data_IF_951299825203
#
_entry.id   IF_951299825203
#
_cell.length_a   1.000
_cell.length_b   1.000
_cell.length_c   1.000
_cell.angle_alpha   90.00
_cell.angle_beta   90.00
_cell.angle_gamma   90.00
#
_symmetry.space_group_name_H-M   'P 1'
#
loop_
_entity.id
_entity.type
_entity.pdbx_description
1 polymer ?
#
# COMPACT_ATOMS: atom_id res chain seq x y z
N UNK A 1 25.27 -3.92 12.00
CA UNK A 1 24.72 -2.93 11.07
C UNK A 1 23.39 -3.93 10.27
N UNK A 2 23.38 -5.04 10.16
CA UNK A 2 22.35 -6.58 9.45
C UNK A 2 21.45 -6.43 10.78
N UNK A 3 21.35 -6.18 11.92
CA UNK A 3 20.70 -6.69 12.97
C UNK A 3 19.79 -5.82 13.03
N UNK A 4 19.67 -4.42 13.19
CA UNK A 4 18.85 -3.34 13.27
C UNK A 4 17.72 -3.37 11.91
N UNK A 5 18.64 -3.39 10.54
CA UNK A 5 17.68 -3.87 9.54
C UNK A 5 16.62 -4.84 9.26
N UNK A 6 17.11 -6.48 10.25
CA UNK A 6 16.04 -7.46 10.31
C UNK A 6 15.16 -6.96 11.20
N UNK A 7 15.45 -6.61 12.25
CA UNK A 7 14.84 -5.91 13.59
C UNK A 7 13.52 -5.09 12.82
N UNK A 8 13.64 -4.19 12.13
CA UNK A 8 12.81 -2.62 11.10
C UNK A 8 12.00 -4.09 10.09
N UNK A 9 12.55 -4.65 9.36
CA UNK A 9 11.97 -5.67 8.68
C UNK A 9 10.79 -6.81 9.43
N UNK A 10 10.92 -6.56 10.51
CA UNK A 10 10.68 -7.58 11.62
C UNK A 10 9.93 -8.75 11.14
N UNK A 11 8.95 -9.30 10.63
CA UNK A 11 8.24 -10.29 10.02
C UNK A 11 8.33 -10.57 8.33
N UNK A 12 8.50 -9.40 7.47
CA UNK A 12 8.63 -9.27 6.40
C UNK A 12 9.61 -10.25 5.60
N UNK A 13 9.31 -10.84 4.49
CA UNK A 13 10.23 -11.69 3.68
C UNK A 13 11.51 -10.76 2.75
N UNK A 14 12.73 -11.41 3.02
CA UNK A 14 13.50 -9.95 2.50
C UNK A 14 13.86 -10.71 1.38
N UNK A 15 14.71 -9.88 0.04
CA UNK A 15 15.52 -10.92 -0.62
C UNK A 15 16.91 -10.53 0.05
N UNK A 16 17.23 -12.13 -0.25
CA UNK A 16 18.66 -12.15 0.48
C UNK A 16 19.79 -12.88 -0.63
N UNK A 17 20.62 -12.96 -1.14
CA UNK A 17 21.85 -13.55 -1.93
C UNK A 17 22.87 -12.97 -1.20
N UNK A 18 23.84 -13.41 -2.44
CA UNK A 18 25.77 -13.24 -2.22
C UNK A 18 25.70 -11.53 -1.86
N UNK A 19 25.17 -10.97 -2.72
CA UNK A 19 25.13 -9.72 -3.02
C UNK A 19 24.14 -8.26 -2.26
N UNK A 20 23.02 -9.13 -1.62
CA UNK A 20 21.82 -8.00 -1.25
C UNK A 20 21.07 -8.70 -0.60
N UNK A 21 20.37 -7.85 0.47
CA UNK A 21 19.79 -8.50 1.67
C UNK A 21 19.40 -6.44 1.97
N UNK A 22 18.09 -6.95 1.19
CA UNK A 22 16.99 -6.00 0.97
C UNK A 22 15.77 -6.43 1.18
N UNK A 23 14.49 -4.86 2.27
CA UNK A 23 13.40 -5.42 2.39
C UNK A 23 12.80 -5.53 1.10
N UNK A 24 12.80 -6.14 -0.32
CA UNK A 24 12.35 -6.08 -1.17
C UNK A 24 11.86 -8.01 -1.65
N UNK A 25 10.63 -7.93 -2.07
CA UNK A 25 9.60 -9.10 -2.40
C UNK A 25 9.47 -9.56 -3.52
N UNK A 26 9.50 -10.14 -4.56
CA UNK A 26 8.59 -10.39 -5.82
C UNK A 26 7.52 -11.15 -5.10
N UNK A 27 6.04 -10.25 -5.31
CA UNK A 27 5.09 -10.97 -4.77
C UNK A 27 4.31 -11.79 -5.88
N UNK A 28 4.67 -11.57 -7.34
CA UNK A 28 4.55 -12.14 -8.60
C UNK A 28 6.17 -11.81 -9.12
N UNK A 29 5.97 -12.78 -10.53
CA UNK A 29 7.45 -12.55 -11.26
C UNK A 29 7.87 -11.04 -11.62
N UNK A 30 6.75 -10.17 -12.02
CA UNK A 30 6.62 -9.02 -12.66
C UNK A 30 6.62 -7.77 -11.90
N UNK A 31 5.58 -7.88 -10.21
CA UNK A 31 5.40 -7.29 -9.11
C UNK A 31 5.88 -7.57 -8.37
N UNK A 32 7.29 -6.28 -7.93
CA UNK A 32 7.36 -6.15 -6.61
C UNK A 32 6.62 -5.68 -5.14
N UNK A 33 6.92 -5.81 -4.10
CA UNK A 33 6.92 -4.78 -2.70
C UNK A 33 7.98 -4.38 -2.00
N UNK A 34 8.58 -3.46 -1.79
CA UNK A 34 9.60 -3.08 -1.15
C UNK A 34 9.46 -2.09 -0.06
N UNK A 35 10.13 -1.93 1.15
CA UNK A 35 10.16 -0.93 2.23
C UNK A 35 10.67 0.31 1.62
N UNK A 36 10.53 1.51 1.99
CA UNK A 36 10.63 2.73 1.27
C UNK A 36 12.20 2.80 1.16
N UNK A 37 12.95 3.63 0.11
CA UNK A 37 13.95 3.82 -0.47
C UNK A 37 14.96 4.62 1.09
N UNK A 38 15.57 4.58 1.57
CA UNK A 38 16.12 5.46 2.23
C UNK A 38 17.54 6.50 2.09
N UNK A 39 17.83 7.34 2.34
CA UNK A 39 18.98 8.24 2.40
C UNK A 39 19.56 8.39 3.16
N UNK A 40 20.72 8.86 3.40
CA UNK A 40 21.79 9.53 4.61
C UNK A 40 21.27 8.39 5.78
N UNK A 41 20.68 9.31 7.01
CA UNK A 41 21.08 8.16 8.04
C UNK A 41 20.39 6.78 8.66
N UNK A 42 19.11 7.42 7.73
CA UNK A 42 17.63 6.26 7.70
C UNK A 42 18.25 4.98 7.08
N UNK A 43 19.59 4.81 6.05
CA UNK A 43 19.31 3.57 5.77
C UNK A 43 20.25 2.75 7.11
N UNK A 44 20.78 3.07 8.07
CA UNK A 44 21.32 2.27 8.90
C UNK A 44 20.39 0.75 9.51
N UNK A 45 19.26 1.40 8.95
CA UNK A 45 17.83 0.91 9.32
C UNK A 45 16.62 0.05 8.24
N UNK A 46 16.80 0.92 7.09
CA UNK A 46 15.84 0.80 5.97
C UNK A 46 17.01 0.47 4.89
N UNK A 47 15.62 0.02 3.51
CA UNK A 47 16.94 -0.30 2.41
C UNK A 47 17.77 1.25 2.11
N UNK A 48 18.89 1.28 1.61
CA UNK A 48 19.93 1.96 0.76
C UNK A 48 18.74 2.72 -0.60
N UNK A 49 18.82 3.42 -0.71
CA UNK A 49 18.33 3.68 -2.06
C UNK A 49 19.65 3.48 -3.36
N UNK A 50 20.49 3.68 -2.99
CA UNK A 50 21.75 3.20 -3.73
C UNK A 50 21.62 1.82 -4.44
N UNK A 51 21.25 0.88 -3.13
CA UNK A 51 21.80 -0.50 -2.62
C UNK A 51 20.06 -0.88 -3.84
N UNK A 52 18.89 -0.32 -3.64
CA UNK A 52 17.99 -0.75 -4.06
C UNK A 52 17.78 -0.11 -5.83
N UNK A 53 18.46 1.00 -6.24
CA UNK A 53 18.74 1.29 -7.90
C UNK A 53 19.79 0.38 -8.16
N UNK A 54 20.68 -0.19 -7.46
CA UNK A 54 21.60 -1.00 -8.07
C UNK A 54 21.44 -2.61 -8.23
N UNK A 55 20.09 -3.01 -7.48
CA UNK A 55 19.81 -4.17 -7.46
C UNK A 55 19.14 -4.31 -8.54
N UNK A 56 17.64 -2.91 -8.79
CA UNK A 56 17.47 -3.21 -10.13
C UNK A 56 17.75 -2.93 -10.99
N UNK A 57 18.42 -2.37 -11.51
CA UNK A 57 19.31 -2.21 -12.38
C UNK A 57 20.20 -3.30 -13.01
N UNK A 58 20.62 -3.97 -11.73
CA UNK A 58 21.70 -5.27 -11.76
C UNK A 58 20.78 -6.47 -12.60
N UNK A 59 19.28 -6.59 -11.82
CA UNK A 59 17.95 -7.41 -12.64
C UNK A 59 17.37 -7.18 -13.49
N UNK A 60 16.84 -5.69 -13.73
CA UNK A 60 15.86 -5.59 -14.70
C UNK A 60 16.59 -4.72 -15.57
N UNK A 61 17.55 -4.63 -15.54
CA UNK A 61 18.44 -3.04 -16.50
C UNK A 61 17.38 -1.44 -16.33
N UNK A 62 17.00 -1.15 -17.22
CA UNK A 62 15.82 -0.13 -17.70
C UNK A 62 14.83 -0.51 -17.19
N UNK A 63 14.54 -1.89 -17.41
CA UNK A 63 12.66 -2.11 -17.65
C UNK A 63 11.92 -2.55 -15.88
N UNK A 64 12.54 -1.65 -15.25
CA UNK A 64 11.10 -1.38 -13.87
C UNK A 64 10.38 0.26 -14.30
N UNK A 65 9.43 -0.03 -13.12
CA UNK A 65 8.91 1.30 -12.69
C UNK A 65 8.62 1.67 -11.76
N UNK A 66 8.38 2.45 -10.89
CA UNK A 66 8.58 2.58 -9.84
C UNK A 66 7.24 3.46 -9.31
N UNK A 67 6.11 2.74 -8.21
CA UNK A 67 4.89 3.16 -7.38
C UNK A 67 5.74 3.53 -6.02
N UNK A 68 5.53 4.84 -5.95
CA UNK A 68 5.44 5.82 -4.43
C UNK A 68 4.25 6.48 -3.95
N UNK A 69 4.13 5.28 -3.20
CA UNK A 69 2.78 5.55 -2.30
C UNK A 69 2.67 6.24 -0.75
N UNK A 70 4.26 6.37 -0.40
CA UNK A 70 4.29 6.63 0.96
C UNK A 70 3.87 7.94 1.29
N UNK A 71 3.91 9.50 0.14
CA UNK A 71 3.29 10.57 0.36
C UNK A 71 4.36 11.32 0.80
N UNK A 72 6.13 10.76 1.08
CA UNK A 72 6.89 11.05 0.52
C UNK A 72 7.58 11.73 -0.40
N UNK A 73 8.20 12.53 -0.59
CA UNK A 73 9.27 12.78 -1.72
C UNK A 73 10.89 12.88 -1.34
N UNK A 74 11.65 11.95 -2.42
CA UNK A 74 12.58 11.24 -2.26
C UNK A 74 13.79 11.69 -3.71
N UNK A 75 14.81 11.69 -3.58
CA UNK A 75 15.85 12.04 -4.95
C UNK A 75 15.20 11.06 -5.73
N UNK A 76 14.71 10.89 -6.56
CA UNK A 76 13.90 10.45 -7.82
C UNK A 76 15.11 10.35 -9.02
N UNK A 77 15.72 11.12 -9.22
CA UNK A 77 16.95 11.41 -9.85
C UNK A 77 18.08 10.27 -10.00
N UNK A 78 18.37 9.38 -8.85
CA UNK A 78 18.92 8.04 -8.78
C UNK A 78 18.13 6.84 -9.46
N UNK A 79 16.75 6.93 -9.69
CA UNK A 79 15.80 6.03 -10.98
C UNK A 79 16.22 6.89 -12.09
N UNK A 80 15.66 7.99 -12.39
CA UNK A 80 16.04 8.24 -13.97
C UNK A 80 17.39 7.99 -14.00
N UNK A 81 18.30 8.41 -13.62
CA UNK A 81 19.84 7.97 -14.30
C UNK A 81 20.07 6.74 -14.63
N UNK A 82 19.73 5.66 -14.03
CA UNK A 82 19.37 4.23 -14.62
C UNK A 82 18.30 3.80 -15.65
N UNK A 83 17.47 4.87 -16.06
CA UNK A 83 16.50 5.12 -17.26
C UNK A 83 15.00 4.53 -16.97
N UNK A 84 14.62 4.18 -15.76
CA UNK A 84 13.53 4.20 -14.91
C UNK A 84 12.63 5.36 -14.17
N UNK A 85 11.51 5.50 -14.27
CA UNK A 85 10.44 6.50 -14.35
C UNK A 85 9.95 6.11 -12.68
N UNK A 86 9.42 7.09 -11.69
CA UNK A 86 8.88 6.60 -10.28
C UNK A 86 7.61 7.47 -10.30
N UNK A 87 6.14 6.53 -10.47
CA UNK A 87 4.74 7.42 -10.26
C UNK A 87 4.54 7.78 -8.81
N UNK A 88 4.04 9.03 -8.68
CA UNK A 88 3.17 8.93 -7.40
C UNK A 88 1.73 8.70 -7.11
N UNK A 89 1.70 7.82 -6.25
CA UNK A 89 -0.12 7.92 -6.01
C UNK A 89 0.03 7.80 -3.81
N UNK A 90 0.03 9.13 -3.63
CA UNK A 90 -0.06 9.48 -2.47
C UNK A 90 -1.07 9.25 -1.61
N UNK A 91 -0.75 8.67 -0.50
CA UNK A 91 -2.39 8.81 0.59
C UNK A 91 -1.54 8.41 2.07
N UNK A 92 -2.04 8.98 2.96
CA UNK A 92 -1.92 9.02 4.42
C UNK A 92 -1.64 7.96 4.81
N UNK A 93 -0.67 8.00 5.61
CA UNK A 93 -0.45 6.46 6.31
C UNK A 93 -1.69 5.72 7.23
N UNK A 94 -1.57 4.71 7.48
CA UNK A 94 -2.56 3.65 7.89
C UNK A 94 -3.89 4.09 7.40
N UNK A 95 -4.68 4.99 6.04
CA UNK A 95 -5.32 5.30 5.71
C UNK A 95 -5.38 4.28 4.08
N UNK A 96 -7.12 4.54 3.48
CA UNK A 96 -7.05 4.52 2.28
C UNK A 96 -7.17 5.26 1.57
N UNK A 97 -6.96 5.26 0.23
CA UNK A 97 -6.72 6.25 -1.45
C UNK A 97 -8.23 6.61 -1.43
N UNK A 98 -8.74 7.92 -2.03
CA UNK A 98 -9.33 7.69 -2.92
C UNK A 98 -10.27 6.23 -3.89
N UNK A 99 -11.43 5.83 -3.79
CA UNK A 99 -11.18 4.44 -4.89
C UNK A 99 -10.79 4.73 -6.16
N UNK A 100 -10.76 5.71 -6.67
CA UNK A 100 -10.29 5.88 -8.16
C UNK A 100 -8.88 5.93 -8.44
N UNK A 101 -8.04 6.48 -7.24
CA UNK A 101 -7.14 6.06 -7.46
C UNK A 101 -6.06 4.73 -7.82
N UNK A 102 -6.89 3.95 -6.84
CA UNK A 102 -6.69 2.34 -6.73
C UNK A 102 -7.00 2.23 -8.42
N UNK A 103 -7.91 2.35 -9.08
CA UNK A 103 -8.15 2.26 -10.30
C UNK A 103 -7.21 2.91 -11.49
N UNK A 104 -6.59 3.81 -11.73
CA UNK A 104 -5.44 4.21 -11.94
C UNK A 104 -4.02 4.24 -11.80
N UNK A 105 -3.65 3.50 -10.46
CA UNK A 105 -2.37 2.99 -10.70
C UNK A 105 -2.60 1.49 -10.94
N UNK A 106 -3.88 0.44 -11.09
CA UNK A 106 -3.86 -0.62 -11.62
C UNK A 106 -3.81 -0.56 -12.94
N UNK A 107 -4.74 0.40 -13.45
CA UNK A 107 -4.00 0.46 -14.95
C UNK A 107 -3.12 0.72 -15.55
N UNK A 108 -2.06 1.86 -14.87
CA UNK A 108 -0.75 2.38 -15.33
C UNK A 108 0.35 1.02 -15.02
N UNK A 109 0.36 0.44 -13.92
CA UNK A 109 0.64 -1.08 -13.78
C UNK A 109 0.78 -1.55 -14.92
N UNK A 110 -0.77 -1.73 -15.46
CA UNK A 110 -1.08 -3.04 -16.66
C UNK A 110 -0.40 -2.61 -17.72
N UNK A 111 -0.48 -1.03 -18.09
CA UNK A 111 0.04 -0.79 -19.20
C UNK A 111 1.37 -0.58 -19.22
N UNK A 112 2.16 -0.42 -18.27
CA UNK A 112 3.72 -0.86 -18.24
C UNK A 112 4.25 -2.33 -18.49
N UNK A 113 3.47 -2.82 -17.73
CA UNK A 113 3.43 -4.68 -17.84
C UNK A 113 3.45 -5.13 -19.29
N UNK A 114 2.39 -4.63 -20.33
CA UNK A 114 1.83 -4.90 -21.20
C UNK A 114 2.90 -4.76 -22.57
N UNK A 115 3.91 -3.58 -22.04
CA UNK A 115 4.49 -3.26 -23.07
C UNK A 115 5.73 -4.23 -23.74
N UNK A 116 6.33 -4.60 -22.49
CA UNK A 116 7.19 -5.71 -22.41
C UNK A 116 7.16 -6.56 -21.47
N UNK A 117 7.51 -8.15 -21.87
CA UNK A 117 7.68 -9.09 -20.85
C UNK A 117 8.22 -8.99 -19.84
N UNK A 118 9.79 -8.42 -20.09
CA UNK A 118 10.86 -8.01 -19.01
C UNK A 118 10.20 -7.18 -18.33
N UNK A 119 9.31 -6.26 -18.50
CA UNK A 119 8.88 -5.27 -17.51
C UNK A 119 8.87 -5.87 -16.27
N UNK A 120 8.94 -5.44 -14.73
CA UNK A 120 8.67 -5.38 -13.73
C UNK A 120 7.89 -4.20 -12.86
N UNK A 121 7.09 -4.15 -12.65
CA UNK A 121 6.20 -2.83 -11.23
C UNK A 121 7.07 -3.15 -9.96
N UNK A 122 7.91 -1.82 -9.24
CA UNK A 122 7.56 -1.97 -7.76
C UNK A 122 6.77 -1.43 -7.32
N UNK A 123 6.07 -1.59 -6.27
CA UNK A 123 5.65 -1.10 -5.64
C UNK A 123 6.09 -0.58 -3.78
N UNK A 124 5.85 0.63 -3.57
CA UNK A 124 6.38 0.96 -1.89
C UNK A 124 5.45 1.66 -1.32
N UNK A 125 5.87 1.97 0.02
CA UNK A 125 5.26 2.83 0.62
C UNK A 125 6.33 3.22 1.93
N UNK A 126 6.07 3.68 3.21
CA UNK A 126 6.58 3.50 4.23
C UNK A 126 7.32 1.89 4.37
N UNK A 127 6.36 1.29 5.37
CA UNK A 127 7.28 -0.21 5.66
C UNK A 127 6.97 -1.04 4.33
N UNK A 128 6.12 -0.95 3.43
CA UNK A 128 5.68 -2.12 2.34
C UNK A 128 4.81 -3.03 2.60
N UNK A 129 3.76 -2.44 3.58
CA UNK A 129 2.78 -3.65 4.20
C UNK A 129 1.46 -3.15 3.55
N UNK A 130 0.70 -2.14 4.46
CA UNK A 130 -0.42 -1.87 4.18
C UNK A 130 -1.17 -1.38 2.57
N UNK A 131 -0.37 -0.33 2.81
CA UNK A 131 -0.77 0.75 1.23
C UNK A 131 -0.47 -0.17 0.19
N UNK A 132 0.92 -0.18 0.41
CA UNK A 132 1.18 -1.92 -0.20
C UNK A 132 0.66 -2.68 -0.73
N UNK A 133 0.27 -3.16 -0.19
CA UNK A 133 -0.86 -4.71 -0.29
C UNK A 133 -2.15 -4.32 -0.39
N UNK A 134 -2.47 -2.96 -0.12
CA UNK A 134 -4.06 -2.56 -0.97
C UNK A 134 -3.72 -2.72 -2.18
N UNK A 135 -2.85 -2.26 -3.00
CA UNK A 135 -2.45 -1.42 -4.15
C UNK A 135 -2.31 -2.90 -5.01
N UNK A 136 -1.34 -3.57 -4.75
CA UNK A 136 -0.80 -5.23 -5.08
C UNK A 136 -1.84 -5.63 -5.16
N UNK A 137 -2.97 -6.06 -4.37
CA UNK A 137 -4.54 -7.17 -4.06
C UNK A 137 -5.10 -6.48 -5.02
N UNK A 138 -5.18 -5.59 -5.13
CA UNK A 138 -6.51 -4.77 -6.23
C UNK A 138 -5.57 -4.94 -7.92
N UNK A 139 -4.08 -5.40 -7.93
CA UNK A 139 -3.75 -5.12 -9.06
C UNK A 139 -3.83 -6.76 -9.37
N UNK A 140 -4.02 -7.73 -8.25
CA UNK A 140 -4.22 -9.23 -8.82
C UNK A 140 -5.49 -9.07 -9.21
N UNK A 141 -6.24 -8.44 -8.42
CA UNK A 141 -7.88 -8.99 -8.95
C UNK A 141 -7.66 -8.31 -10.50
N UNK A 142 -7.14 -7.05 -10.51
CA UNK A 142 -7.30 -6.40 -12.19
C UNK A 142 -6.55 -7.18 -13.14
N UNK A 143 -5.90 -7.49 -12.91
CA UNK A 143 -4.57 -8.35 -13.95
C UNK A 143 -5.46 -9.86 -13.90
N UNK A 144 -6.50 -10.29 -13.43
CA UNK A 144 -7.07 -11.82 -13.40
C UNK A 144 -6.52 -13.09 -12.11
N UNK A 145 -5.38 -12.57 -12.01
CA UNK A 145 -4.51 -13.42 -11.18
C UNK A 145 -5.11 -13.59 -9.65
N UNK A 146 -6.26 -13.23 -9.25
CA UNK A 146 -6.98 -13.30 -8.10
C UNK A 146 -8.59 -13.22 -8.28
N UNK A 147 -9.24 -14.29 -7.89
CA UNK A 147 -10.68 -13.90 -8.31
C UNK A 147 -11.18 -13.11 -7.39
N UNK A 148 -11.56 -12.97 -6.00
CA UNK A 148 -11.62 -12.26 -4.96
C UNK A 148 -10.82 -10.97 -4.35
N UNK A 149 -10.98 -10.49 -3.37
CA UNK A 149 -10.40 -9.17 -2.58
C UNK A 149 -9.83 -10.11 -1.37
N UNK A 150 -10.82 -11.12 -0.69
CA UNK A 150 -10.00 -12.32 0.38
C UNK A 150 -8.70 -12.96 -0.36
N UNK A 151 -8.64 -12.97 -1.48
CA UNK A 151 -7.88 -14.20 -2.16
C UNK A 151 -6.58 -13.52 -2.42
N UNK A 152 -6.60 -12.31 -3.50
CA UNK A 152 -5.97 -11.61 -3.14
C UNK A 152 -4.85 -10.86 -2.20
N UNK A 153 -5.73 -10.44 -1.29
CA UNK A 153 -4.97 -10.10 0.37
C UNK A 153 -4.37 -11.16 0.98
N UNK A 154 -4.86 -12.65 0.86
CA UNK A 154 -4.29 -13.92 1.60
C UNK A 154 -2.78 -14.19 0.62
N UNK A 155 -2.83 -13.98 -0.63
CA UNK A 155 -2.04 -14.42 -1.68
C UNK A 155 -0.43 -13.24 -1.53
N UNK A 156 -1.08 -12.22 -1.53
CA UNK A 156 -0.35 -10.86 -0.92
C UNK A 156 0.19 -11.08 0.18
N UNK A 157 -0.29 -11.31 1.57
CA UNK A 157 0.06 -11.68 3.16
C UNK A 157 1.06 -12.38 2.96
N UNK A 158 0.73 -14.07 2.67
CA UNK A 158 1.91 -14.99 2.12
C UNK A 158 2.95 -14.68 1.81
N UNK A 159 2.94 -14.47 0.56
CA UNK A 159 3.96 -13.31 -0.22
C UNK A 159 5.09 -12.76 0.57
N UNK A 160 4.24 -12.19 1.06
CA UNK A 160 5.22 -10.64 1.40
C UNK A 160 5.58 -10.92 3.28
N UNK A 161 4.96 -11.66 3.83
CA UNK A 161 5.25 -12.00 5.11
C UNK A 161 5.29 -13.67 5.77
N UNK A 162 5.73 -13.50 6.84
CA UNK A 162 5.96 -15.48 6.89
C UNK A 162 4.92 -15.91 7.47
N UNK A 163 3.78 -14.93 8.20
CA UNK A 163 2.80 -14.96 9.16
C UNK A 163 1.43 -14.66 8.37
N UNK A 164 1.70 -14.35 6.75
CA UNK A 164 0.23 -14.62 5.94
C UNK A 164 -0.57 -13.08 6.14
N UNK A 165 0.13 -12.22 6.95
CA UNK A 165 -1.07 -11.04 7.31
C UNK A 165 -0.11 -9.68 6.64
N UNK A 166 -0.59 -9.09 5.57
CA UNK A 166 -0.30 -8.03 5.11
C UNK A 166 -1.30 -6.83 4.96
N UNK A 167 -2.47 -6.54 4.25
CA UNK A 167 -3.31 -5.78 4.63
C UNK A 167 -4.53 -5.83 6.01
N UNK A 168 -4.31 -5.53 6.66
CA UNK A 168 -4.43 -5.97 8.63
C UNK A 168 -5.46 -4.52 8.80
N UNK A 169 -5.41 -3.28 8.13
CA UNK A 169 -5.80 -2.28 8.61
C UNK A 169 -7.60 -2.41 8.05
N UNK A 170 -8.72 -2.18 8.61
CA UNK A 170 -10.34 -2.80 8.41
C UNK A 170 -10.33 -1.51 7.09
N UNK A 171 -10.27 -0.46 7.08
CA UNK A 171 -10.76 0.43 6.28
C UNK A 171 -9.56 -0.17 4.84
N UNK A 172 -8.48 -0.42 5.08
CA UNK A 172 -7.55 -0.69 3.92
C UNK A 172 -8.03 -2.55 3.18
N UNK A 173 -8.21 -2.94 3.77
CA UNK A 173 -9.50 -4.50 3.53
C UNK A 173 -10.57 -4.26 2.92
N UNK A 174 -10.98 -3.19 3.41
CA UNK A 174 -13.05 -2.94 2.93
C UNK A 174 -12.80 -2.02 1.08
N UNK A 175 -11.50 -1.24 1.67
CA UNK A 175 -11.53 -0.45 0.06
C UNK A 175 -10.71 -1.26 -1.42
N UNK A 176 -10.11 -2.56 -1.18
CA UNK A 176 -10.00 -4.09 -1.74
C UNK A 176 -11.20 -4.62 -2.12
N UNK A 177 -12.47 -4.79 -1.38
CA UNK A 177 -13.76 -5.13 -1.18
C UNK A 177 -14.18 -4.24 -2.23
N UNK A 178 -14.32 -3.17 -1.72
CA UNK A 178 -14.59 -1.65 -2.75
C UNK A 178 -14.27 -2.21 -4.26
N UNK A 179 -13.23 -2.26 -4.87
CA UNK A 179 -12.56 -2.31 -5.38
C UNK A 179 -12.83 -3.29 -6.40
N UNK A 180 -12.99 -5.10 -5.71
CA UNK A 180 -13.26 -5.89 -6.03
C UNK A 180 -15.18 -5.51 -6.71
N UNK A 181 -15.93 -5.06 -5.85
CA UNK A 181 -17.29 -4.44 -5.97
C UNK A 181 -17.73 -3.63 -7.39
N UNK A 182 -16.59 -2.78 -7.61
CA UNK A 182 -16.87 -1.75 -8.46
C UNK A 182 -16.42 -2.17 -9.88
N UNK A 183 -14.92 -3.22 -9.51
CA UNK A 183 -14.14 -4.25 -10.74
C UNK A 183 -15.70 -5.13 -11.55
N UNK A 184 -16.07 -5.79 -10.85
CA UNK A 184 -17.06 -6.71 -11.41
C UNK A 184 -18.38 -6.34 -11.45
N UNK A 185 -18.72 -5.04 -11.30
CA UNK A 185 -19.89 -4.14 -11.75
C UNK A 185 -20.93 -4.20 -10.33
N UNK A 186 -21.18 -4.67 -9.07
CA UNK A 186 -21.95 -4.63 -8.13
C UNK A 186 -22.30 -3.37 -8.04
N UNK A 187 -21.17 -2.00 -7.60
CA UNK A 187 -21.46 -0.65 -7.69
C UNK A 187 -21.00 -0.07 -9.23
N UNK A 188 -22.11 0.21 -9.51
CA UNK A 188 -22.31 0.54 -10.75
C UNK A 188 -21.90 2.71 -10.62
N UNK A 189 -22.18 3.04 -9.90
CA UNK A 189 -22.38 4.86 -9.31
C UNK A 189 -21.82 5.26 -8.10
N UNK A 190 -21.12 6.20 -8.03
CA UNK A 190 -21.91 6.69 -6.67
C UNK A 190 -23.04 7.31 -6.13
N UNK A 191 -23.23 6.93 -5.11
CA UNK A 191 -24.79 7.46 -4.70
C UNK A 191 -24.14 8.67 -3.58
N UNK A 192 -25.15 9.54 -3.65
CA UNK A 192 -25.07 10.51 -2.55
C UNK A 192 -26.24 10.22 -1.15
N UNK A 193 -24.99 10.23 -0.54
CA UNK A 193 -26.02 9.58 0.61
C UNK A 193 -25.68 10.82 2.22
N UNK A 194 -26.70 10.75 2.94
CA UNK A 194 -26.33 11.84 4.00
C UNK A 194 -26.83 10.75 5.03
N UNK A 195 -25.79 10.73 6.27
CA UNK A 195 -25.61 10.34 7.24
C UNK A 195 -27.25 11.04 8.46
N UNK A 196 -27.88 10.32 8.57
CA UNK A 196 -28.72 10.39 9.37
C UNK A 196 -29.01 10.22 11.28
N UNK A 197 -28.17 9.41 11.30
CA UNK A 197 -28.24 9.04 12.47
C UNK A 197 -26.89 7.93 12.64
N UNK A 198 -26.04 8.10 14.37
CA UNK A 198 -25.07 7.56 14.44
C UNK A 198 -25.66 6.43 15.55
N UNK A 199 -25.40 5.03 15.55
CA UNK A 199 -26.12 4.74 16.38
C UNK A 199 -24.61 3.70 17.19
N UNK A 200 -24.53 4.22 18.24
CA UNK A 200 -23.06 3.09 19.22
C UNK A 200 -23.78 1.77 19.87
N UNK A 201 -23.82 0.65 19.56
CA UNK A 201 -24.54 -0.24 20.40
C UNK A 201 -24.38 -0.87 21.83
N UNK A 202 -23.07 -0.72 22.40
CA UNK A 202 -22.13 -0.24 23.51
C UNK A 202 -21.69 0.39 24.36
N UNK A 203 -21.71 0.96 25.28
CA UNK A 203 -20.80 1.93 25.57
C UNK A 203 -19.14 1.94 25.57
N UNK A 204 -18.44 2.56 24.93
CA UNK A 204 -17.17 2.11 24.91
C UNK A 204 -16.08 2.75 26.26
N UNK A 205 -15.84 1.26 26.56
CA UNK A 205 -14.53 1.59 27.97
C UNK A 205 -13.43 2.09 27.38
N UNK A 206 -13.32 3.47 27.40
CA UNK A 206 -12.15 3.81 26.71
C UNK A 206 -10.94 3.81 27.68
N UNK A 207 -11.43 4.69 29.12
CA UNK A 207 -10.53 4.84 30.36
C UNK A 207 -10.92 4.08 31.60
N UNK A 208 -11.14 2.52 31.65
CA UNK A 208 -11.71 1.68 32.30
C UNK A 208 -12.98 2.29 33.70
N UNK A 209 -13.32 3.30 33.39
CA UNK A 209 -14.48 3.84 33.99
C UNK A 209 -16.00 3.49 33.89
N UNK A 210 -16.41 2.81 32.56
CA UNK A 210 -17.39 2.58 31.92
C UNK A 210 -18.71 3.69 31.35
N UNK A 211 -17.92 4.82 31.39
CA UNK A 211 -18.19 5.74 30.35
C UNK A 211 -17.24 6.38 29.37
N UNK A 212 -17.78 7.09 28.68
CA UNK A 212 -17.44 8.01 27.44
C UNK A 212 -18.04 9.16 27.43
N UNK A 213 -17.23 10.18 26.22
CA UNK A 213 -18.28 11.05 25.72
C UNK A 213 -17.90 11.38 24.69
N UNK A 214 -18.53 10.52 23.61
CA UNK A 214 -18.22 10.41 22.21
C UNK A 214 -18.47 11.60 21.61
N UNK A 215 -17.59 12.03 20.47
CA UNK A 215 -17.53 12.58 19.51
C UNK A 215 -17.12 12.48 18.19
N UNK A 216 -17.97 13.18 17.28
CA UNK A 216 -17.47 12.42 16.18
C UNK A 216 -17.73 13.62 14.88
N UNK A 217 -16.51 13.27 14.36
CA UNK A 217 -16.57 14.02 13.05
C UNK A 217 -16.86 13.84 11.63
N UNK A 218 -17.39 13.80 10.38
CA UNK A 218 -17.30 13.29 9.31
C UNK A 218 -16.36 14.27 8.10
N UNK A 219 -15.24 13.94 8.12
CA UNK A 219 -14.80 14.77 7.01
C UNK A 219 -14.34 14.23 5.41
N UNK A 220 -13.84 15.08 4.79
CA UNK A 220 -14.20 14.90 3.55
C UNK A 220 -12.77 13.84 3.18
N UNK A 221 -12.65 12.92 2.53
CA UNK A 221 -12.08 11.89 2.24
C UNK A 221 -10.77 12.39 1.25
N UNK A 222 -10.61 13.55 0.70
CA UNK A 222 -9.43 14.26 0.02
C UNK A 222 -9.02 15.17 0.76
N UNK A 223 -9.59 16.69 1.20
CA UNK A 223 -8.90 17.39 1.99
C UNK A 223 -9.06 17.30 3.70
N UNK A 224 -9.72 16.92 4.08
CA UNK A 224 -9.83 16.30 5.73
C UNK A 224 -10.77 17.44 5.84
N UNK A 225 -11.22 18.47 5.26
CA UNK A 225 -12.15 19.35 6.49
C UNK A 225 -13.42 18.42 7.00
N UNK A 226 -14.27 19.29 7.88
CA UNK A 226 -15.30 18.65 8.74
C UNK A 226 -15.66 19.19 8.21
N UNK A 227 -16.82 18.35 7.54
CA UNK A 227 -18.37 18.28 6.68
C UNK A 227 -18.87 18.48 7.89
N UNK A 228 -19.09 17.55 9.00
CA UNK A 228 -20.18 17.52 9.81
C UNK A 228 -19.43 16.83 11.16
N UNK A 229 -19.75 17.48 12.29
CA UNK A 229 -20.08 16.84 13.54
C UNK A 229 -21.09 16.76 14.75
N UNK A 230 -20.28 15.53 15.68
CA UNK A 230 -21.55 15.82 16.35
C UNK A 230 -20.76 15.53 18.34
N UNK A 231 -21.23 15.87 19.23
CA UNK A 231 -21.03 15.28 20.16
C UNK A 231 -22.39 14.68 20.57
N UNK A 232 -22.10 13.17 20.75
CA UNK A 232 -23.19 12.23 21.23
C UNK A 232 -23.61 12.34 22.65
N UNK A 233 -24.71 12.35 23.09
CA UNK A 233 -25.64 11.96 24.64
C UNK A 233 -25.40 11.18 24.76
N UNK A 234 -24.68 9.97 25.88
CA UNK A 234 -24.49 8.57 26.66
C UNK A 234 -26.22 8.37 27.24
#
# INVERSE_FOLDING_TARGET
MDWLRKIVSGKRRRYVDQTYNLDVTYITQRVLAMSFPASGLETMYRNSMGEVVNFLKTKHQSNFLVFNMSGRSYDTQKFEAVGSTVLHFPWEDHHSPAIHILFQACQKMHEYLQQEDKNVVVVHCNAGKGRTGTLIACYLMYSGLANSAKDAITYYGWKRFSHGKGVTQPSQVRYVEYFEQVYIGIIKSPSLKSPQKIIIQTIPDVSGSGRCKPYVEIVNGVNFEVLWNIRLQL
#
